data_IF_075003527270
#
_entry.id   IF_075003527270
#
_cell.length_a   1.000
_cell.length_b   1.000
_cell.length_c   1.000
_cell.angle_alpha   90.00
_cell.angle_beta   90.00
_cell.angle_gamma   90.00
#
_symmetry.space_group_name_H-M   'P 1'
#
loop_
_entity.id
_entity.type
_entity.pdbx_description
1 polymer ?
#
# COMPACT_ATOMS: atom_id res chain seq x y z
N UNK A 1 11.01 -5.38 -3.62
CA UNK A 1 12.40 -5.24 -4.02
C UNK A 1 13.53 -6.27 -4.65
N UNK A 2 13.29 -7.63 -3.46
CA UNK A 2 14.33 -8.31 -4.06
C UNK A 2 13.83 -9.44 -5.29
N UNK A 3 12.79 -9.67 -5.27
CA UNK A 3 12.08 -9.70 -6.70
C UNK A 3 12.44 -9.38 -7.51
N UNK A 4 12.05 -8.15 -7.49
CA UNK A 4 12.59 -6.99 -8.51
C UNK A 4 13.72 -7.16 -9.28
N UNK A 5 14.79 -7.05 -8.69
CA UNK A 5 16.14 -7.30 -8.82
C UNK A 5 16.41 -8.20 -9.96
N UNK A 6 15.76 -9.47 -9.68
CA UNK A 6 15.92 -10.83 -10.65
C UNK A 6 14.81 -10.48 -11.76
N UNK A 7 14.33 -9.12 -11.51
CA UNK A 7 13.32 -9.27 -13.00
C UNK A 7 11.86 -10.35 -13.20
N UNK A 8 11.70 -10.97 -11.58
CA UNK A 8 10.90 -11.24 -11.09
C UNK A 8 9.17 -10.21 -11.04
N UNK A 9 7.96 -10.82 -11.47
CA UNK A 9 6.96 -9.90 -11.12
C UNK A 9 6.41 -10.02 -9.39
N UNK A 10 6.23 -8.95 -8.93
CA UNK A 10 5.70 -9.05 -7.37
C UNK A 10 4.21 -9.09 -7.56
N UNK A 11 3.59 -9.88 -6.53
CA UNK A 11 2.26 -10.05 -6.34
C UNK A 11 2.17 -9.57 -4.90
N UNK A 12 1.51 -8.95 -4.26
CA UNK A 12 1.06 -9.11 -2.80
C UNK A 12 -0.29 -9.54 -2.46
N UNK A 13 -0.24 -10.70 -1.55
CA UNK A 13 -1.81 -11.30 -0.99
C UNK A 13 -1.82 -10.58 0.03
N UNK A 14 -3.31 -10.51 0.16
CA UNK A 14 -3.96 -10.10 1.83
C UNK A 14 -3.36 -11.16 2.92
N UNK A 15 -3.23 -11.14 4.10
CA UNK A 15 -2.92 -12.30 4.84
C UNK A 15 -4.40 -12.56 5.39
N UNK A 16 -5.81 -11.78 5.24
CA UNK A 16 -6.96 -12.06 5.30
C UNK A 16 -7.25 -12.85 4.09
N UNK A 17 -6.38 -13.55 3.16
CA UNK A 17 -7.74 -14.09 2.32
C UNK A 17 -7.52 -15.35 2.23
N UNK A 18 -8.56 -16.12 2.09
CA UNK A 18 -9.08 -17.46 2.34
C UNK A 18 -8.91 -17.83 1.04
N UNK A 19 -8.97 -19.93 1.80
CA UNK A 19 -8.78 -20.63 0.79
C UNK A 19 -8.91 -20.67 -0.92
N UNK A 20 -9.95 -19.86 -0.98
CA UNK A 20 -10.60 -19.40 -2.44
C UNK A 20 -10.45 -18.24 -3.31
N UNK A 21 -9.68 -17.26 -2.58
CA UNK A 21 -9.48 -16.21 -3.21
C UNK A 21 -7.80 -16.73 -2.96
N UNK A 22 -7.28 -16.83 -2.62
CA UNK A 22 -5.55 -17.39 -2.56
C UNK A 22 -5.58 -18.34 -3.64
N UNK A 23 -6.27 -19.33 -3.49
CA UNK A 23 -6.41 -20.48 -5.28
C UNK A 23 -6.70 -19.75 -6.31
N UNK A 24 -7.48 -18.84 -6.08
CA UNK A 24 -7.90 -17.72 -7.87
C UNK A 24 -6.59 -17.28 -8.08
N UNK A 25 -6.08 -16.09 -6.97
CA UNK A 25 -4.86 -15.42 -7.11
C UNK A 25 -3.83 -16.48 -7.71
N UNK A 26 -3.09 -17.24 -7.22
CA UNK A 26 -2.15 -18.02 -7.08
C UNK A 26 -2.57 -18.50 -8.78
N UNK A 27 -3.37 -19.32 -8.91
CA UNK A 27 -4.10 -19.95 -10.36
C UNK A 27 -3.64 -18.91 -11.24
N UNK A 28 -4.03 -18.02 -11.36
CA UNK A 28 -4.69 -16.56 -12.42
C UNK A 28 -3.14 -16.45 -12.38
N UNK A 29 -2.34 -15.93 -11.79
CA UNK A 29 -0.94 -15.35 -11.67
C UNK A 29 0.29 -16.33 -12.12
N UNK A 30 -0.35 -17.90 -12.01
CA UNK A 30 0.27 -19.28 -12.44
C UNK A 30 2.09 -18.97 -11.34
N UNK A 31 1.55 -18.58 -9.92
CA UNK A 31 2.26 -18.03 -9.38
C UNK A 31 3.27 -19.67 -8.96
N UNK A 32 5.07 -19.34 -9.28
CA UNK A 32 6.03 -20.64 -8.76
C UNK A 32 6.28 -20.45 -7.18
N UNK A 33 6.47 -19.14 -6.47
CA UNK A 33 7.06 -19.16 -5.15
C UNK A 33 6.03 -18.21 -4.75
N UNK A 34 6.01 -18.67 -3.52
CA UNK A 34 5.31 -17.57 -2.35
C UNK A 34 5.79 -17.56 -1.34
N UNK A 35 5.87 -16.20 -0.89
CA UNK A 35 6.51 -15.89 0.87
C UNK A 35 5.60 -15.95 1.83
N UNK A 36 5.55 -16.48 2.41
CA UNK A 36 4.12 -16.25 3.45
C UNK A 36 4.49 -16.78 5.00
N UNK A 37 3.34 -15.90 5.76
CA UNK A 37 3.77 -16.27 7.39
C UNK A 37 3.31 -17.16 7.87
N UNK A 38 4.35 -18.05 8.71
CA UNK A 38 3.35 -19.31 9.77
C UNK A 38 2.27 -19.78 9.67
N UNK A 39 1.94 -18.69 10.40
CA UNK A 39 0.30 -18.75 10.62
C UNK A 39 -0.57 -18.69 9.48
N UNK A 40 0.14 -18.53 8.13
CA UNK A 40 -0.93 -18.02 7.02
C UNK A 40 -0.79 -19.74 6.34
N UNK A 41 0.64 -20.65 6.35
CA UNK A 41 0.79 -21.98 5.78
C UNK A 41 -0.15 -23.12 6.18
N UNK A 42 -1.05 -23.27 6.62
CA UNK A 42 -2.34 -23.69 6.65
C UNK A 42 -3.57 -23.29 5.72
N UNK A 43 -3.52 -22.24 4.76
CA UNK A 43 -4.40 -22.17 3.73
C UNK A 43 -3.58 -22.13 2.68
N UNK A 44 -1.82 -21.94 2.87
CA UNK A 44 -1.10 -22.07 1.30
C UNK A 44 -1.12 -23.71 1.26
N UNK A 45 -1.01 -24.40 2.53
CA UNK A 45 -1.03 -26.21 1.99
C UNK A 45 -2.24 -26.51 1.69
N UNK A 46 -3.42 -26.02 1.92
CA UNK A 46 -4.51 -26.17 0.98
C UNK A 46 -4.84 -26.26 -0.36
N UNK A 47 -4.22 -25.28 -1.05
CA UNK A 47 -3.88 -24.45 -2.17
C UNK A 47 -2.91 -24.97 -3.03
N UNK A 48 -1.40 -25.39 -2.30
CA UNK A 48 -0.37 -26.05 -3.19
C UNK A 48 -0.23 -27.17 -3.89
N UNK A 49 -1.19 -28.04 -3.40
CA UNK A 49 -1.56 -29.50 -4.73
C UNK A 49 -2.18 -29.32 -5.92
N UNK A 50 -3.18 -27.85 -6.20
CA UNK A 50 -4.18 -27.51 -7.19
C UNK A 50 -3.25 -26.21 -7.86
N UNK A 51 -1.93 -26.48 -7.71
CA UNK A 51 -1.81 -24.64 -8.40
C UNK A 51 -0.07 -25.29 -8.70
N UNK A 52 0.36 -23.91 -9.22
CA UNK A 52 1.81 -24.09 -9.85
C UNK A 52 2.88 -23.47 -8.65
N UNK A 53 2.62 -23.72 -7.66
CA UNK A 53 3.53 -23.32 -6.32
C UNK A 53 4.77 -24.78 -5.97
N UNK A 54 5.86 -24.07 -6.47
CA UNK A 54 6.81 -24.55 -5.96
C UNK A 54 7.90 -24.62 -5.11
N UNK A 55 8.27 -23.65 -4.49
CA UNK A 55 8.76 -23.38 -3.39
C UNK A 55 7.78 -22.14 -2.57
N UNK A 56 8.02 -22.25 -1.40
CA UNK A 56 7.22 -21.94 -0.25
C UNK A 56 8.17 -21.39 0.68
N UNK A 57 8.43 -20.24 0.61
CA UNK A 57 9.48 -19.46 1.78
C UNK A 57 8.42 -19.38 3.19
N UNK A 58 8.76 -19.74 3.98
CA UNK A 58 8.13 -19.69 5.56
C UNK A 58 8.64 -18.44 6.13
N UNK A 59 8.32 -16.99 6.86
CA UNK A 59 8.46 -15.94 7.72
C UNK A 59 7.74 -16.48 9.13
N UNK A 60 8.52 -16.01 10.05
CA UNK A 60 7.70 -15.79 11.16
C UNK A 60 7.90 -14.35 11.58
N UNK A 61 6.19 -13.54 11.91
CA UNK A 61 6.82 -12.83 11.98
C UNK A 61 7.56 -12.07 13.77
N UNK A 62 7.91 -12.83 14.53
CA UNK A 62 8.58 -13.08 15.54
C UNK A 62 9.92 -12.57 15.10
N UNK A 63 10.37 -12.76 14.44
CA UNK A 63 11.85 -13.10 13.81
C UNK A 63 12.91 -11.63 14.30
N UNK A 64 12.15 -10.86 13.83
CA UNK A 64 13.13 -9.69 14.15
C UNK A 64 12.58 -9.08 15.27
N UNK A 65 11.79 -9.73 15.98
CA UNK A 65 11.77 -8.29 17.41
C UNK A 65 12.91 -8.44 17.85
N UNK A 66 12.93 -7.20 18.73
CA UNK A 66 14.07 -7.02 19.70
C UNK A 66 13.84 -7.91 21.13
N UNK A 67 14.74 -8.11 21.55
CA UNK A 67 14.42 -8.92 23.45
C UNK A 67 14.16 -7.88 24.05
N UNK A 68 13.78 -6.65 23.88
CA UNK A 68 12.84 -5.81 24.80
C UNK A 68 12.60 -4.94 23.59
N UNK A 69 11.20 -5.09 23.53
CA UNK A 69 10.13 -4.15 22.82
C UNK A 69 10.21 -2.82 23.56
N UNK A 70 10.22 -2.09 22.50
CA UNK A 70 10.39 -0.35 22.95
C UNK A 70 8.81 0.22 23.08
N UNK A 71 8.00 -0.61 22.16
CA UNK A 71 6.33 -0.44 22.02
C UNK A 71 5.87 -1.40 22.71
N UNK A 72 4.29 -0.93 23.07
CA UNK A 72 3.47 -2.16 22.93
C UNK A 72 3.32 -3.36 21.65
N UNK A 73 3.99 -5.05 22.42
CA UNK A 73 3.70 -5.45 21.42
C UNK A 73 2.12 -6.35 21.19
N UNK A 74 1.53 -6.50 19.90
CA UNK A 74 0.07 -6.95 20.19
C UNK A 74 0.58 -8.70 20.31
N UNK A 75 -0.26 -9.16 20.93
CA UNK A 75 -0.84 -10.17 21.72
C UNK A 75 -0.37 -11.27 20.95
N UNK A 76 -0.84 -11.48 19.82
CA UNK A 76 -0.58 -12.46 18.92
C UNK A 76 1.21 -12.64 18.39
N UNK A 77 1.90 -11.67 18.75
CA UNK A 77 3.39 -11.38 18.44
C UNK A 77 4.32 -11.69 19.84
N UNK A 78 3.65 -10.84 21.01
CA UNK A 78 4.01 -11.97 22.31
C UNK A 78 3.77 -13.17 22.21
N UNK A 79 3.07 -14.06 21.56
CA UNK A 79 2.52 -15.54 22.13
C UNK A 79 3.52 -16.20 20.96
N UNK A 80 3.62 -15.54 19.56
CA UNK A 80 4.57 -15.82 18.54
C UNK A 80 6.10 -15.93 19.14
N UNK A 81 6.29 -14.96 20.21
CA UNK A 81 7.80 -14.92 20.47
C UNK A 81 8.40 -15.85 21.27
N UNK A 82 7.04 -16.74 22.02
CA UNK A 82 6.95 -17.72 23.16
C UNK A 82 7.26 -19.37 22.41
N UNK A 83 6.42 -19.21 21.16
CA UNK A 83 6.22 -20.27 20.36
C UNK A 83 8.01 -21.17 19.44
N UNK A 84 7.63 -22.42 20.27
CA UNK A 84 9.31 -23.13 18.75
C UNK A 84 9.09 -22.26 17.67
N UNK A 85 10.03 -21.72 17.34
CA UNK A 85 10.18 -21.57 15.81
C UNK A 85 10.53 -22.51 14.83
N UNK A 86 9.42 -22.93 13.66
CA UNK A 86 9.38 -24.12 13.61
C UNK A 86 9.09 -23.92 11.96
N UNK A 87 10.14 -24.39 10.48
CA UNK A 87 9.64 -24.32 9.24
C UNK A 87 9.61 -25.90 9.18
N UNK A 88 7.89 -25.71 8.62
CA UNK A 88 7.56 -26.97 7.90
C UNK A 88 8.05 -27.84 6.80
N UNK A 89 7.92 -29.12 6.49
CA UNK A 89 8.96 -30.31 5.40
C UNK A 89 8.04 -29.38 4.39
N UNK A 90 9.04 -29.32 3.50
CA UNK A 90 8.35 -28.55 2.32
C UNK A 90 8.42 -27.25 1.94
N UNK A 91 8.92 -25.63 3.01
CA UNK A 91 9.23 -25.22 3.31
C UNK A 91 9.96 -24.78 3.44
N UNK A 92 10.44 -23.63 2.69
CA UNK A 92 12.11 -23.20 2.99
C UNK A 92 12.11 -21.63 3.95
N UNK A 93 13.23 -21.77 5.27
CA UNK A 93 13.11 -20.42 5.89
C UNK A 93 13.55 -19.22 4.59
N UNK A 94 12.63 -18.26 4.79
CA UNK A 94 13.03 -17.00 4.50
C UNK A 94 14.51 -16.11 4.90
N UNK A 95 14.21 -16.09 6.34
CA UNK A 95 15.05 -15.32 6.61
C UNK A 95 16.82 -15.73 6.75
N UNK A 96 16.77 -17.24 6.94
CA UNK A 96 18.06 -18.27 6.24
C UNK A 96 18.28 -17.71 5.33
N UNK A 97 17.63 -17.73 4.15
CA UNK A 97 17.64 -17.96 2.82
C UNK A 97 18.17 -16.29 2.33
N UNK A 98 17.95 -15.44 3.41
CA UNK A 98 18.41 -13.68 3.09
C UNK A 98 19.93 -13.58 3.48
N UNK A 99 20.40 -14.63 4.38
CA UNK A 99 21.47 -14.35 4.83
C UNK A 99 22.65 -15.22 4.10
N UNK A 100 22.11 -16.22 2.96
CA UNK A 100 23.12 -16.70 2.00
C UNK A 100 23.85 -15.81 1.27
N UNK A 101 25.20 -15.99 0.48
CA UNK A 101 25.88 -15.45 -0.34
C UNK A 101 25.38 -15.45 -1.68
N UNK A 102 24.47 -16.05 -2.14
CA UNK A 102 24.20 -15.78 -3.25
C UNK A 102 23.92 -14.92 -3.59
N UNK A 103 24.37 -14.51 -5.27
CA UNK A 103 24.30 -13.54 -6.29
C UNK A 103 23.52 -13.55 -7.51
N UNK A 104 22.41 -13.20 -7.32
CA UNK A 104 21.29 -13.24 -9.24
C UNK A 104 21.87 -13.14 -9.70
N UNK A 105 22.35 -13.49 -10.73
CA UNK A 105 22.56 -13.20 -12.62
C UNK A 105 21.86 -12.23 -12.81
N UNK A 106 22.64 -10.96 -13.43
CA UNK A 106 22.30 -9.46 -14.36
C UNK A 106 21.46 -10.15 -14.76
N UNK A 107 20.21 -9.13 -14.89
CA UNK A 107 18.97 -9.46 -16.39
C UNK A 107 19.01 -8.36 -16.94
N UNK A 108 18.61 -8.08 -17.89
CA UNK A 108 18.13 -6.97 -18.51
C UNK A 108 16.39 -6.78 -18.43
N UNK A 109 16.35 -5.51 -17.33
CA UNK A 109 15.29 -4.94 -17.03
C UNK A 109 15.25 -3.56 -17.73
N UNK A 110 13.62 -3.68 -18.79
CA UNK A 110 13.23 -2.28 -18.74
C UNK A 110 12.10 -1.76 -17.82
N UNK A 111 12.02 -0.17 -18.54
CA UNK A 111 11.57 0.75 -17.75
C UNK A 111 9.78 0.21 -17.73
N UNK A 112 9.14 -0.21 -19.02
CA UNK A 112 8.23 -1.12 -19.49
C UNK A 112 7.76 -2.15 -19.41
N UNK A 113 8.76 -3.08 -18.60
CA UNK A 113 8.56 -4.40 -17.77
C UNK A 113 7.82 -4.21 -16.54
N UNK A 114 6.84 -5.49 -16.68
CA UNK A 114 5.66 -5.83 -15.58
C UNK A 114 6.47 -5.33 -13.53
N UNK A 115 6.56 -4.79 -13.17
CA UNK A 115 7.06 -5.27 -11.85
C UNK A 115 6.30 -5.58 -11.00
N UNK A 116 4.82 -5.48 -10.75
CA UNK A 116 4.23 -4.95 -9.96
C UNK A 116 3.30 -5.94 -10.58
N UNK A 117 2.36 -6.70 -10.16
CA UNK A 117 0.98 -7.18 -10.52
C UNK A 117 -0.38 -7.06 -8.97
N UNK A 118 -0.98 -5.83 -9.26
CA UNK A 118 -2.00 -5.84 -7.80
C UNK A 118 -3.37 -6.11 -8.15
N UNK A 119 -4.08 -7.42 -7.33
CA UNK A 119 -5.44 -7.58 -8.07
C UNK A 119 -6.34 -6.79 -6.96
N UNK A 120 -6.99 -6.38 -8.08
CA UNK A 120 -7.98 -5.48 -7.60
C UNK A 120 -9.30 -5.93 -7.29
N UNK A 121 -10.26 -5.47 -6.46
CA UNK A 121 -11.58 -6.39 -5.83
C UNK A 121 -12.77 -6.08 -6.34
N UNK A 122 -12.52 -6.30 -8.19
CA UNK A 122 -13.75 -5.87 -9.15
C UNK A 122 -15.18 -5.59 -8.44
N UNK A 123 -15.78 -4.66 -8.63
CA UNK A 123 -16.68 -4.65 -8.20
C UNK A 123 -18.15 -5.06 -8.82
N UNK A 124 -17.97 -6.24 -9.93
CA UNK A 124 -18.87 -7.02 -10.77
C UNK A 124 -18.30 -8.77 -10.76
N UNK A 125 -17.18 -9.09 -9.97
CA UNK A 125 -16.69 -10.11 -10.83
C UNK A 125 -15.01 -10.49 -9.73
N UNK A 126 -14.97 -11.17 -9.87
CA UNK A 126 -13.16 -12.26 -9.68
C UNK A 126 -12.45 -11.21 -9.54
N UNK A 127 -11.15 -10.85 -8.54
CA UNK A 127 -10.43 -10.02 -8.65
C UNK A 127 -9.48 -9.81 -9.55
N UNK A 128 -9.12 -8.80 -10.20
CA UNK A 128 -8.55 -8.85 -11.51
C UNK A 128 -6.52 -8.23 -11.64
N UNK A 129 -5.84 -9.02 -12.08
CA UNK A 129 -4.71 -8.48 -11.95
C UNK A 129 -4.24 -7.53 -13.00
N UNK A 130 -3.88 -6.15 -11.78
CA UNK A 130 -3.61 -5.04 -12.72
C UNK A 130 -2.01 -5.04 -13.16
N UNK A 131 -1.46 -4.61 -14.19
CA UNK A 131 -0.15 -4.84 -14.74
C UNK A 131 0.95 -3.42 -14.57
N UNK A 132 1.18 -3.13 -13.62
CA UNK A 132 1.96 -2.04 -13.42
C UNK A 132 3.44 -2.57 -13.64
N UNK A 133 4.13 -1.41 -14.64
CA UNK A 133 5.75 -1.02 -14.87
C UNK A 133 6.36 -0.96 -13.72
N UNK A 134 8.03 -0.95 -14.12
CA UNK A 134 8.83 -0.35 -13.65
C UNK A 134 8.73 1.28 -13.52
N UNK A 135 8.51 1.79 -14.91
CA UNK A 135 8.23 3.33 -14.44
C UNK A 135 7.11 3.32 -14.16
N UNK A 136 5.64 2.94 -14.48
CA UNK A 136 4.58 3.28 -13.30
C UNK A 136 4.83 3.59 -12.20
N UNK A 137 5.32 2.65 -11.45
CA UNK A 137 5.75 2.64 -10.20
C UNK A 137 6.57 3.66 -9.99
N UNK A 138 7.60 4.19 -10.74
CA UNK A 138 8.72 5.33 -10.66
C UNK A 138 7.96 6.55 -10.43
N UNK A 139 7.24 6.36 -11.35
CA UNK A 139 6.51 7.86 -11.99
C UNK A 139 5.65 8.33 -10.99
N UNK A 140 4.88 7.38 -10.21
CA UNK A 140 4.05 7.59 -9.23
C UNK A 140 4.89 7.74 -8.03
N UNK A 141 5.55 7.03 -7.91
CA UNK A 141 6.44 6.96 -6.37
C UNK A 141 7.42 8.34 -6.28
N UNK A 142 7.88 8.33 -7.05
CA UNK A 142 8.86 10.26 -6.92
C UNK A 142 7.89 11.47 -6.91
N UNK A 143 6.37 11.44 -8.12
CA UNK A 143 5.46 12.32 -7.88
C UNK A 143 4.62 12.33 -6.34
N UNK A 144 4.57 11.19 -6.30
CA UNK A 144 3.63 11.06 -4.60
C UNK A 144 4.54 11.53 -3.35
N UNK A 145 6.13 11.11 -3.37
CA UNK A 145 7.13 11.74 -2.25
C UNK A 145 7.22 12.94 -2.65
N UNK A 146 7.33 14.00 -4.16
CA UNK A 146 7.33 15.38 -4.41
C UNK A 146 6.14 16.46 -4.04
N UNK A 147 5.23 15.95 -4.37
CA UNK A 147 3.92 16.21 -3.83
C UNK A 147 3.28 16.50 -2.65
N UNK A 148 3.82 15.49 -1.49
CA UNK A 148 4.03 15.31 0.00
C UNK A 148 4.69 15.81 0.43
N UNK A 149 5.98 16.10 -0.47
CA UNK A 149 6.90 17.24 0.32
C UNK A 149 8.29 16.00 1.10
N UNK A 150 7.73 14.89 0.48
CA UNK A 150 8.89 13.86 1.70
C UNK A 150 10.26 13.77 1.13
N UNK A 151 11.13 13.73 2.30
CA UNK A 151 12.68 14.03 1.89
C UNK A 151 12.94 13.13 2.70
N UNK A 152 14.35 12.91 2.42
CA UNK A 152 15.16 11.99 3.27
C UNK A 152 14.99 12.30 4.76
N UNK A 153 14.90 13.46 5.26
CA UNK A 153 15.20 13.59 6.55
C UNK A 153 14.12 13.68 7.83
N UNK A 154 12.71 13.13 6.85
CA UNK A 154 11.79 12.65 6.96
C UNK A 154 11.49 10.95 7.93
N UNK A 155 10.76 10.97 9.06
CA UNK A 155 10.24 9.68 9.81
C UNK A 155 9.21 9.20 9.21
N UNK A 156 8.49 8.70 8.44
CA UNK A 156 7.54 7.43 7.99
C UNK A 156 7.14 6.78 9.10
N UNK A 157 5.47 6.83 8.89
CA UNK A 157 4.72 5.24 10.23
C UNK A 157 4.30 5.36 9.08
N UNK A 158 4.51 3.78 8.71
CA UNK A 158 3.86 2.98 7.77
C UNK A 158 3.33 1.92 8.63
N UNK A 159 1.92 2.03 8.51
CA UNK A 159 1.13 1.09 8.91
C UNK A 159 0.09 0.37 8.24
N UNK A 160 -0.38 1.37 7.27
CA UNK A 160 -1.57 0.85 6.47
C UNK A 160 -0.88 -0.62 5.55
N UNK A 161 -2.18 -1.33 4.83
CA UNK A 161 -1.78 -2.85 4.43
C UNK A 161 -0.98 -2.80 3.25
N UNK A 162 0.67 -3.22 3.78
CA UNK A 162 1.27 -2.92 2.28
C UNK A 162 1.05 -3.72 1.08
N UNK A 163 -0.21 -4.69 1.27
CA UNK A 163 -0.41 -5.28 0.27
C UNK A 163 -1.42 -4.40 -0.81
N UNK A 164 -1.70 -3.68 -0.04
CA UNK A 164 -2.90 -2.38 -1.10
C UNK A 164 -2.18 -1.90 -1.43
N UNK A 165 -2.00 -1.11 -2.81
CA UNK A 165 -1.41 -0.37 -3.50
C UNK A 165 -0.92 1.45 -2.87
N UNK A 166 -1.81 1.32 -1.92
CA UNK A 166 -1.65 2.85 -1.44
C UNK A 166 -0.66 2.59 -0.37
N UNK A 167 -0.77 1.40 0.44
CA UNK A 167 -0.06 1.22 1.63
C UNK A 167 1.24 0.94 1.43
N UNK A 168 1.54 0.38 0.03
CA UNK A 168 2.66 0.23 -0.87
C UNK A 168 3.41 1.24 -1.48
N UNK A 169 2.80 2.11 -2.26
CA UNK A 169 3.44 3.68 -2.48
C UNK A 169 3.62 4.31 -1.28
N UNK A 170 2.96 4.41 -0.18
CA UNK A 170 3.26 5.31 0.86
C UNK A 170 4.31 4.76 2.05
N UNK A 171 3.98 3.61 2.07
CA UNK A 171 4.75 2.84 3.43
C UNK A 171 6.29 2.42 2.92
N UNK A 172 6.19 1.94 1.46
CA UNK A 172 7.53 1.11 0.89
C UNK A 172 8.21 1.81 -0.05
N UNK A 173 7.69 2.52 -0.65
CA UNK A 173 7.97 3.03 -2.13
C UNK A 173 8.56 4.35 -2.18
N UNK A 174 7.85 5.24 -1.58
CA UNK A 174 8.52 6.89 -0.88
C UNK A 174 9.52 6.72 -0.22
N UNK A 175 9.50 6.24 1.22
CA UNK A 175 10.85 5.82 1.64
C UNK A 175 12.03 5.66 1.11
N UNK A 176 11.76 4.76 0.11
CA UNK A 176 13.25 4.13 -0.48
C UNK A 176 13.44 5.16 -1.57
N UNK A 177 12.73 5.78 -2.27
CA UNK A 177 13.15 6.71 -3.08
C UNK A 177 13.71 8.35 -2.49
N UNK A 178 13.44 8.22 -1.26
CA UNK A 178 13.60 9.59 -1.07
C UNK A 178 14.31 9.40 -0.17
N UNK A 179 14.95 8.06 0.84
CA UNK A 179 15.56 7.71 1.62
C UNK A 179 15.30 7.93 3.15
N UNK A 180 13.90 8.30 3.04
CA UNK A 180 13.32 8.72 4.08
C UNK A 180 13.42 7.25 5.49
N UNK A 181 13.08 7.73 6.78
CA UNK A 181 13.33 6.14 7.60
C UNK A 181 11.85 6.02 8.09
N UNK A 182 11.36 4.38 7.59
CA UNK A 182 10.60 3.93 7.87
C UNK A 182 10.04 3.43 8.78
N UNK A 183 9.21 3.74 10.04
CA UNK A 183 9.17 3.20 11.25
C UNK A 183 7.80 2.37 10.54
N UNK A 184 7.78 0.55 10.62
CA UNK A 184 7.53 -0.39 10.05
C UNK A 184 6.50 -0.89 11.51
N UNK A 185 4.82 -0.68 11.55
CA UNK A 185 4.36 -1.88 12.38
C UNK A 185 3.69 -3.02 11.97
N UNK A 186 3.50 -3.79 12.71
CA UNK A 186 2.94 -5.55 11.95
C UNK A 186 1.44 -5.01 11.90
N UNK A 187 0.86 -4.53 12.31
CA UNK A 187 -0.58 -3.62 12.00
C UNK A 187 -0.65 -2.30 12.80
N UNK A 188 -2.31 -2.10 12.64
CA UNK A 188 -2.63 -0.75 13.32
C UNK A 188 -3.16 -1.06 14.87
N UNK A 189 -2.69 -0.58 15.50
CA UNK A 189 -3.30 -0.50 17.10
C UNK A 189 -2.83 0.72 17.32
N UNK A 190 -4.22 1.47 17.61
CA UNK A 190 -4.07 3.24 18.01
C UNK A 190 -3.26 3.41 19.08
N UNK A 191 -2.92 2.51 20.21
CA UNK A 191 -2.16 3.13 20.90
C UNK A 191 -0.48 2.73 20.85
N UNK A 192 0.06 1.84 19.90
CA UNK A 192 1.20 1.45 19.64
C UNK A 192 1.33 2.16 18.70
N UNK A 193 0.41 2.86 17.96
CA UNK A 193 0.63 4.09 16.61
C UNK A 193 0.90 5.24 17.81
N UNK A 194 0.15 5.49 18.48
CA UNK A 194 0.77 7.25 19.08
C UNK A 194 2.13 6.83 19.88
N UNK A 195 2.49 5.82 20.55
CA UNK A 195 3.60 5.50 20.78
C UNK A 195 4.79 5.58 19.97
N UNK A 196 4.45 4.60 18.81
CA UNK A 196 5.81 4.70 17.81
C UNK A 196 6.19 6.48 17.39
N UNK A 197 5.03 7.10 17.18
CA UNK A 197 4.83 8.29 16.68
C UNK A 197 5.99 9.47 17.78
N UNK A 198 5.58 8.98 19.16
CA UNK A 198 6.17 9.72 20.27
C UNK A 198 7.76 9.14 19.92
N UNK A 199 7.75 7.80 20.14
CA UNK A 199 9.06 7.10 20.68
C UNK A 199 10.01 7.28 19.19
N UNK A 200 9.74 7.16 18.20
CA UNK A 200 10.64 7.41 17.06
C UNK A 200 10.46 8.75 16.18
N UNK A 201 10.04 9.83 16.95
CA UNK A 201 9.35 11.06 16.89
C UNK A 201 9.12 11.15 14.85
N UNK A 202 8.01 10.17 14.76
CA UNK A 202 7.91 10.44 13.40
C UNK A 202 6.88 11.67 12.99
N UNK A 203 7.01 12.22 12.10
CA UNK A 203 7.49 13.26 11.32
C UNK A 203 6.42 13.19 10.53
N UNK A 204 5.43 12.10 9.42
CA UNK A 204 4.92 12.10 8.52
C UNK A 204 3.99 10.98 8.68
N UNK A 205 2.69 10.74 8.60
CA UNK A 205 1.89 9.70 8.73
C UNK A 205 0.56 9.34 7.88
N UNK A 206 0.91 8.60 7.12
CA UNK A 206 -0.22 8.18 6.22
C UNK A 206 -1.17 7.18 7.04
N UNK A 207 -2.30 7.97 6.87
CA UNK A 207 -4.04 7.20 7.66
C UNK A 207 -5.00 7.22 6.90
N UNK A 208 -5.93 6.33 7.49
CA UNK A 208 -7.49 6.19 6.53
C UNK A 208 -8.10 7.23 7.65
N UNK A 209 -9.41 7.87 7.55
CA UNK A 209 -9.80 8.26 8.83
C UNK A 209 -10.57 7.92 10.09
N UNK A 210 -10.95 6.45 10.06
CA UNK A 210 -10.89 5.44 11.28
C UNK A 210 -9.95 5.49 12.03
N UNK A 211 -8.74 5.01 11.66
CA UNK A 211 -7.69 5.32 12.13
C UNK A 211 -7.07 6.50 13.18
N UNK A 212 -6.95 7.89 12.63
CA UNK A 212 -7.16 8.99 13.53
C UNK A 212 -8.27 8.85 14.52
N UNK A 213 -9.86 8.42 14.62
CA UNK A 213 -10.85 8.53 15.34
C UNK A 213 -10.14 7.80 16.36
N UNK A 214 -9.75 6.51 16.02
CA UNK A 214 -9.39 5.35 16.76
C UNK A 214 -8.06 5.96 17.76
N UNK A 215 -7.12 6.38 17.51
CA UNK A 215 -6.26 7.12 18.23
C UNK A 215 -6.84 7.89 19.35
N UNK A 216 -7.95 9.25 18.73
CA UNK A 216 -8.08 10.00 19.76
C UNK A 216 -8.58 9.35 20.99
N UNK A 217 -9.90 7.82 20.81
CA UNK A 217 -10.12 7.31 21.53
C UNK A 217 -9.57 6.68 22.38
N UNK A 218 -8.20 6.47 22.28
CA UNK A 218 -7.06 6.25 23.28
C UNK A 218 -6.82 6.75 25.07
N UNK A 219 -7.67 5.81 25.59
CA UNK A 219 -7.46 6.58 26.83
C UNK A 219 -5.98 7.09 27.29
N UNK A 220 -6.02 8.71 27.52
CA UNK A 220 -4.82 9.41 27.60
C UNK A 220 -4.02 9.60 26.62
N UNK A 221 -4.42 9.69 25.41
CA UNK A 221 -4.37 9.78 23.68
C UNK A 221 -3.60 11.80 23.77
N UNK A 222 -4.16 12.52 24.52
CA UNK A 222 -3.70 13.66 24.80
C UNK A 222 -2.06 13.76 25.68
N UNK A 223 -1.64 12.90 26.23
CA UNK A 223 -0.66 12.68 26.95
C UNK A 223 0.71 12.38 25.96
N UNK A 224 0.44 11.83 24.68
CA UNK A 224 1.49 11.52 23.81
C UNK A 224 2.30 12.66 23.36
N UNK A 225 3.76 12.85 23.24
CA UNK A 225 4.29 13.77 22.35
C UNK A 225 3.97 13.58 21.21
N UNK A 226 2.86 14.38 20.30
CA UNK A 226 3.15 14.07 19.38
C UNK A 226 3.15 15.25 18.10
N UNK A 227 4.60 16.01 18.84
CA UNK A 227 4.80 17.11 18.37
C UNK A 227 5.88 17.42 17.12
N UNK A 228 6.95 15.88 16.96
CA UNK A 228 7.19 15.63 15.78
C UNK A 228 6.58 15.26 14.41
N UNK A 229 5.11 15.13 14.60
CA UNK A 229 4.13 14.89 13.74
C UNK A 229 4.07 16.51 12.59
N UNK A 230 4.33 16.66 11.87
CA UNK A 230 3.63 17.56 10.85
C UNK A 230 2.55 17.54 9.72
N UNK A 231 2.85 16.37 9.03
CA UNK A 231 1.95 15.72 8.03
C UNK A 231 1.02 14.76 8.32
N UNK A 232 -0.08 14.68 8.26
CA UNK A 232 -0.78 13.27 8.02
C UNK A 232 -2.16 13.36 7.03
N UNK A 233 -1.63 13.15 5.60
CA UNK A 233 -2.47 12.75 4.94
C UNK A 233 -3.64 11.57 5.14
N UNK A 234 -4.85 11.79 5.27
CA UNK A 234 -5.63 10.71 5.55
C UNK A 234 -6.63 10.75 4.37
N UNK A 235 -6.82 9.42 4.17
CA UNK A 235 -8.03 8.73 3.00
C UNK A 235 -9.09 9.10 3.99
N UNK A 236 -10.43 9.33 3.17
CA UNK A 236 -11.54 9.36 2.99
C UNK A 236 -12.57 7.97 3.11
N UNK A 237 -11.57 6.61 4.00
CA UNK A 237 -11.61 5.28 3.56
C UNK A 237 -12.63 4.87 4.32
N UNK A 238 -14.04 4.42 4.56
CA UNK A 238 -14.97 3.99 5.33
C UNK A 238 -15.97 4.85 5.86
N UNK A 239 -15.04 6.11 5.84
CA UNK A 239 -15.83 7.32 6.75
C UNK A 239 -14.75 9.09 5.41
N UNK A 240 -15.51 9.82 5.89
CA UNK A 240 -15.50 10.89 5.09
C UNK A 240 -14.36 11.55 6.27
N UNK A 241 -13.43 11.92 5.92
CA UNK A 241 -12.41 12.87 6.76
C UNK A 241 -12.37 14.44 6.15
N UNK A 242 -13.48 15.03 7.29
CA UNK A 242 -13.75 16.00 7.20
C UNK A 242 -13.42 17.30 8.12
N UNK A 243 -13.75 18.07 8.00
CA UNK A 243 -12.80 19.74 8.39
C UNK A 243 -13.20 19.25 10.40
N UNK A 244 -13.98 18.82 10.59
CA UNK A 244 -14.51 18.89 12.09
C UNK A 244 -13.31 17.71 12.39
N UNK A 245 -13.48 16.47 11.78
CA UNK A 245 -12.31 15.30 12.31
C UNK A 245 -11.21 15.61 12.16
N UNK A 246 -10.34 16.67 11.44
CA UNK A 246 -9.12 17.30 11.25
C UNK A 246 -8.93 18.24 12.40
N UNK A 247 -10.05 19.29 13.00
CA UNK A 247 -9.66 19.81 13.93
C UNK A 247 -9.78 19.45 15.11
N UNK A 248 -10.45 17.86 15.12
CA UNK A 248 -10.15 17.20 16.56
C UNK A 248 -9.36 16.77 17.05
N UNK A 249 -8.60 15.77 15.34
CA UNK A 249 -7.02 15.61 15.64
C UNK A 249 -6.11 16.47 15.78
N UNK A 250 -6.57 17.60 14.87
CA UNK A 250 -5.29 18.35 15.77
C UNK A 250 -5.54 19.21 17.12
N UNK A 251 -6.46 19.12 17.40
CA UNK A 251 -6.31 18.73 19.17
C UNK A 251 -5.85 18.37 19.87
N UNK A 252 -4.85 17.10 19.20
CA UNK A 252 -3.57 16.36 20.06
C UNK A 252 -2.40 16.32 18.97
N UNK A 253 -2.81 16.41 17.78
CA UNK A 253 -1.06 16.31 16.98
C UNK A 253 -1.67 18.24 16.64
N UNK A 254 -1.40 19.00 17.84
CA UNK A 254 -1.35 20.08 17.48
C UNK A 254 -0.17 20.74 16.32
N UNK A 255 0.64 20.19 16.17
CA UNK A 255 1.65 20.75 15.09
C UNK A 255 1.69 20.24 13.55
N UNK A 256 0.11 18.98 13.77
CA UNK A 256 0.22 18.70 12.33
C UNK A 256 -0.68 19.15 11.63
N UNK A 257 -0.65 19.04 9.86
CA UNK A 257 -1.19 19.51 8.86
C UNK A 257 -2.32 17.65 8.19
N UNK A 258 -3.40 18.03 9.33
CA UNK A 258 -4.19 16.98 8.67
C UNK A 258 -4.85 16.99 7.55
N UNK A 259 -5.38 16.21 6.20
CA UNK A 259 -5.69 16.81 5.32
C UNK A 259 -5.94 15.75 4.37
N UNK A 260 -7.24 15.28 3.47
CA UNK A 260 -7.76 14.41 2.51
C UNK A 260 -6.09 14.20 1.61
N UNK A 261 -6.12 12.97 1.27
CA UNK A 261 -4.58 12.25 0.95
C UNK A 261 -4.64 12.51 -0.77
N UNK A 262 -5.66 12.21 -1.12
CA UNK A 262 -5.35 11.57 -2.82
C UNK A 262 -6.66 10.57 -3.36
N UNK A 263 -7.26 10.98 -4.36
CA UNK A 263 -7.78 9.94 -5.25
C UNK A 263 -6.60 8.78 -5.52
N UNK A 264 -6.95 8.09 -6.08
CA UNK A 264 -6.75 7.39 -7.08
C UNK A 264 -6.63 5.71 -7.19
N UNK A 265 -6.80 5.07 -8.37
CA UNK A 265 -6.79 3.08 -8.56
C UNK A 265 -6.00 2.34 -8.33
N UNK A 266 -5.80 1.08 -8.35
CA UNK A 266 -4.91 0.06 -8.30
C UNK A 266 -4.17 -0.09 -9.71
N UNK A 267 -5.18 0.40 -11.12
CA UNK A 267 -4.60 0.24 -12.28
C UNK A 267 -3.48 1.56 -12.65
N UNK A 268 -4.19 2.39 -11.48
CA UNK A 268 -3.22 3.76 -11.76
C UNK A 268 -1.67 3.98 -10.85
N UNK A 269 -1.23 3.02 -9.84
CA UNK A 269 -0.34 3.00 -9.05
C UNK A 269 -0.60 4.21 -7.87
N UNK A 270 -2.35 4.51 -7.59
CA UNK A 270 -3.20 5.43 -6.87
C UNK A 270 -2.13 6.26 -6.72
N UNK A 271 -2.67 7.60 -6.04
CA UNK A 271 -2.19 9.03 -5.98
C UNK A 271 -2.11 9.97 -6.93
N UNK A 272 -3.75 9.57 -8.27
CA UNK A 272 -3.81 10.47 -8.95
C UNK A 272 -4.17 11.93 -8.91
N UNK A 273 -4.89 12.41 -7.63
CA UNK A 273 -4.41 13.54 -6.84
C UNK A 273 -3.71 13.73 -5.43
N UNK A 274 -3.46 14.73 -5.63
CA UNK A 274 -3.25 15.38 -4.03
C UNK A 274 -3.65 16.68 -3.45
N UNK A 275 -3.89 16.90 -2.32
CA UNK A 275 -4.20 17.90 -1.77
C UNK A 275 -2.86 18.99 -1.20
N UNK A 276 -2.62 19.74 -2.17
CA UNK A 276 -1.59 20.56 -1.60
C UNK A 276 -1.50 21.06 -0.08
N UNK A 277 -0.30 20.62 0.84
CA UNK A 277 -0.10 21.10 2.18
C UNK A 277 -0.71 22.52 2.39
N UNK A 278 -1.61 22.86 3.45
CA UNK A 278 -2.28 24.07 4.00
C UNK A 278 -3.45 24.51 2.97
N UNK A 279 -3.37 23.70 2.08
CA UNK A 279 -4.72 24.53 0.47
C UNK A 279 -5.67 23.55 0.42
N UNK A 280 -6.06 23.17 1.88
CA UNK A 280 -6.88 21.79 1.90
C UNK A 280 -8.46 22.66 1.60
N UNK A 281 -9.59 21.83 0.77
CA UNK A 281 -10.45 22.46 0.16
C UNK A 281 -11.63 21.12 0.70
N UNK A 282 -11.94 21.27 1.71
CA UNK A 282 -12.89 20.52 2.19
C UNK A 282 -14.20 19.73 2.23
N UNK A 283 -14.06 18.03 1.59
CA UNK A 283 -15.33 17.92 0.85
C UNK A 283 -14.42 17.14 -0.89
N UNK A 284 -13.33 17.58 -0.79
CA UNK A 284 -12.63 17.49 -2.16
C UNK A 284 -11.47 16.08 -1.86
N UNK A 285 -10.96 16.16 -3.27
CA UNK A 285 -9.42 14.91 -3.24
C UNK A 285 -8.76 15.41 -3.96
N UNK A 286 -8.31 16.86 -3.83
CA UNK A 286 -7.48 17.50 -3.86
C UNK A 286 -7.62 17.92 -5.50
N UNK A 287 -6.26 18.14 -6.55
CA UNK A 287 -5.72 18.38 -7.45
C UNK A 287 -4.92 17.15 -8.47
N UNK A 288 -4.84 17.20 -9.57
CA UNK A 288 -4.05 16.05 -10.25
C UNK A 288 -2.62 16.22 -9.73
N UNK A 289 -2.16 15.42 -9.84
CA UNK A 289 -0.68 14.74 -9.77
C UNK A 289 -0.24 15.90 -11.02
N UNK A 290 1.47 16.59 -11.03
CA UNK A 290 1.69 16.72 -12.06
C UNK A 290 1.73 15.32 -12.95
N UNK A 291 1.77 15.62 -14.43
CA UNK A 291 1.50 14.20 -15.62
C UNK A 291 0.63 13.38 -15.34
N UNK A 292 -0.39 13.99 -14.62
CA UNK A 292 -1.44 13.04 -14.59
C UNK A 292 -2.77 14.12 -14.69
N UNK A 293 -3.54 13.49 -15.86
CA UNK A 293 -4.55 14.35 -16.58
C UNK A 293 -5.75 13.91 -16.48
N UNK A 294 -6.81 14.45 -15.80
CA UNK A 294 -7.96 13.78 -15.45
C UNK A 294 -9.00 15.05 -16.35
N UNK A 295 -10.04 14.02 -17.19
CA UNK A 295 -11.34 14.75 -17.37
C UNK A 295 -12.60 13.80 -16.59
N UNK A 296 -13.74 14.76 -17.18
CA UNK A 296 -14.77 14.10 -16.49
C UNK A 296 -15.76 14.04 -18.14
N UNK A 297 -16.62 12.98 -18.72
CA UNK A 297 -17.26 12.78 -19.65
C UNK A 297 -18.73 12.83 -19.33
N UNK A 298 -19.05 12.94 -19.99
CA UNK A 298 -20.62 12.38 -19.88
C UNK A 298 -20.69 10.95 -20.62
N UNK A 299 -21.30 10.08 -19.46
CA UNK A 299 -21.38 8.63 -19.63
C UNK A 299 -22.08 8.08 -20.67
N UNK A 300 -23.13 8.92 -21.51
CA UNK A 300 -24.10 8.53 -22.58
C UNK A 300 -23.27 8.77 -24.10
N UNK A 301 -22.95 10.08 -23.49
CA UNK A 301 -22.11 10.99 -25.09
C UNK A 301 -20.47 10.63 -25.25
N UNK A 302 -19.93 9.76 -24.09
CA UNK A 302 -18.69 10.09 -23.94
C UNK A 302 -17.50 11.28 -24.34
N UNK A 303 -18.40 12.52 -24.25
CA UNK A 303 -17.62 13.85 -25.18
C UNK A 303 -17.84 14.58 -23.43
N UNK A 304 -16.38 15.22 -23.39
CA UNK A 304 -15.76 16.31 -22.52
C UNK A 304 -16.99 17.16 -21.33
N UNK A 305 -17.00 17.13 -20.33
CA UNK A 305 -17.95 18.12 -19.51
C UNK A 305 -17.63 19.21 -19.47
N UNK A 306 -18.10 20.14 -18.93
CA UNK A 306 -17.20 21.98 -18.41
C UNK A 306 -17.13 21.22 -16.86
N UNK A 307 -16.17 22.23 -16.29
CA UNK A 307 -16.09 21.96 -14.81
C UNK A 307 -17.16 22.16 -14.08
N UNK A 308 -17.27 21.90 -13.11
CA UNK A 308 -19.31 21.83 -12.36
C UNK A 308 -19.81 20.90 -12.76
N UNK A 309 -20.29 20.22 -13.62
CA UNK A 309 -20.43 19.17 -14.03
C UNK A 309 -20.22 17.51 -13.27
N UNK A 310 -21.73 16.64 -13.47
CA UNK A 310 -21.32 15.72 -13.08
C UNK A 310 -20.62 14.59 -14.08
N UNK A 311 -20.25 13.53 -13.92
CA UNK A 311 -19.79 12.95 -14.97
C UNK A 311 -18.97 11.57 -14.73
N UNK A 312 -18.07 10.34 -15.23
CA UNK A 312 -17.48 10.08 -15.54
C UNK A 312 -16.17 10.29 -15.15
N UNK A 313 -15.55 10.10 -14.29
CA UNK A 313 -13.90 10.42 -14.42
C UNK A 313 -13.07 9.61 -15.28
N UNK A 314 -12.09 9.99 -15.88
CA UNK A 314 -10.94 8.83 -16.59
C UNK A 314 -9.57 9.99 -16.74
N UNK A 315 -8.79 9.06 -16.59
CA UNK A 315 -7.60 9.28 -16.40
C UNK A 315 -6.25 8.97 -17.20
N UNK A 316 -5.74 9.81 -17.61
CA UNK A 316 -3.93 9.43 -18.03
C UNK A 316 -3.27 10.27 -17.77
N UNK A 317 -1.70 9.39 -17.12
CA UNK A 317 -0.39 9.27 -17.07
C UNK A 317 0.48 8.43 -17.08
N UNK A 318 1.90 8.77 -17.20
CA UNK A 318 2.45 7.61 -17.36
C UNK A 318 2.83 6.59 -16.30
N UNK A 319 1.56 6.41 -15.24
CA UNK A 319 1.14 5.83 -14.17
C UNK A 319 0.93 4.70 -14.68
N UNK A 320 -0.23 4.45 -15.71
CA UNK A 320 -1.15 3.81 -16.71
C UNK A 320 -0.77 1.94 -16.32
N UNK A 321 -1.58 1.68 -15.83
CA UNK A 321 -0.97 0.48 -15.99
C UNK A 321 -1.43 -0.28 -17.53
N UNK A 322 -0.82 -1.90 -17.75
CA UNK A 322 -0.66 -1.89 -19.00
C UNK A 322 -2.01 -2.79 -19.33
N UNK A 323 -2.74 -2.82 -18.66
CA UNK A 323 -3.82 -3.41 -18.68
C UNK A 323 -4.17 -4.73 -17.27
N UNK A 324 -4.88 -5.09 -17.43
CA UNK A 324 -5.33 -6.50 -16.54
C UNK A 324 -4.53 -8.05 -17.69
N UNK A 325 -4.10 -8.70 -16.27
CA UNK A 325 -3.59 -10.00 -16.58
C UNK A 325 -4.56 -11.00 -17.31
N UNK A 326 -4.35 -12.08 -18.57
CA UNK A 326 -5.32 -12.61 -18.79
C UNK A 326 -6.52 -12.04 -19.21
N UNK A 327 -7.06 -10.76 -19.16
CA UNK A 327 -8.68 -10.28 -19.38
C UNK A 327 -8.28 -8.99 -20.06
N UNK A 328 -8.04 -9.43 -21.51
CA UNK A 328 -7.46 -8.61 -22.96
C UNK A 328 -9.10 -7.82 -22.71
N UNK A 329 -10.65 -8.05 -23.11
CA UNK A 329 -11.75 -7.47 -22.73
C UNK A 329 -12.00 -6.64 -21.50
N UNK A 330 -11.56 -6.59 -20.49
CA UNK A 330 -11.70 -6.34 -19.05
C UNK A 330 -10.94 -5.09 -19.48
N UNK A 331 -9.65 -5.45 -20.38
CA UNK A 331 -8.27 -4.38 -20.71
C UNK A 331 -9.30 -3.58 -21.12
N UNK A 332 -9.77 -3.72 -22.66
CA UNK A 332 -10.50 -2.76 -23.41
C UNK A 332 -11.78 -1.94 -22.64
N UNK A 333 -12.33 -2.49 -21.68
CA UNK A 333 -12.91 -1.62 -21.56
C UNK A 333 -12.80 -0.72 -20.33
N UNK A 334 -11.50 -1.04 -19.71
CA UNK A 334 -11.41 -0.17 -18.51
C UNK A 334 -9.94 1.29 -19.08
N UNK A 335 -9.12 0.49 -20.34
CA UNK A 335 -8.36 1.14 -20.87
C UNK A 335 -8.80 1.55 -22.65
N UNK A 336 -9.33 3.15 -22.68
CA UNK A 336 -9.33 3.16 -24.07
C UNK A 336 -8.64 4.38 -24.55
N UNK A 337 -7.55 4.09 -25.54
CA UNK A 337 -6.76 5.36 -26.11
C UNK A 337 -6.34 5.60 -25.42
N UNK A 338 -5.62 5.16 -23.84
CA UNK A 338 -4.48 5.43 -23.56
C UNK A 338 -5.15 5.94 -21.80
N UNK A 339 -6.40 6.25 -21.67
CA UNK A 339 -7.16 6.38 -20.66
C UNK A 339 -8.02 5.22 -20.08
N UNK A 340 -7.96 5.66 -18.34
CA UNK A 340 -8.52 4.83 -18.00
C UNK A 340 -9.62 5.17 -17.30
N UNK A 341 -10.94 4.93 -17.54
CA UNK A 341 -12.00 4.43 -17.32
C UNK A 341 -12.28 4.14 -15.60
N UNK A 342 -12.97 4.91 -15.16
CA UNK A 342 -13.12 4.27 -13.86
C UNK A 342 -14.70 3.96 -13.16
#
# INVERSE_FOLDING_TARGET
YGIQKIGAIVCPSGPLNKEHELAYQVNDLKARVIVAASNLLPVVDKVRPDSALQHVFAVHYADLLPPSPTLDLPAELAAAQKEPRTVPAGCEDFLAATQGDAKPAPVDIALDDVALMTYTSGTTGLPKGAMLSYGNALFKTTMCADCNGVTGDDVLLSIAPLYHIAGMLMGVNVPVVTGATSVLLHRFDPRTALQAIERYRVTWWYSIAPMNVACMQVPGAADFDLSSLKMNPVTSFGIAFTEPLARQWQAIAKHCTSQEAAYGLSETHTCDTYTPAGQAKWGTQGIPVPGVTIRILDPETGKALPAGEVGEIVLRSPGTFKGYWNKPEATAATLRDGWVHT
#
